data_IF_649226362524
#
_entry.id   IF_649226362524
#
_cell.length_a   1.000
_cell.length_b   1.000
_cell.length_c   1.000
_cell.angle_alpha   90.00
_cell.angle_beta   90.00
_cell.angle_gamma   90.00
#
_symmetry.space_group_name_H-M   'P 1'
#
loop_
_entity.id
_entity.type
_entity.pdbx_description
1 polymer ?
#
# COMPACT_ATOMS: atom_id res chain seq x y z
N UNK A 1 -23.46 -18.60 -0.09
CA UNK A 1 -22.78 -17.84 -0.69
C UNK A 1 -22.61 -16.48 -0.36
N UNK A 2 -23.96 -16.05 -0.92
CA UNK A 2 -24.78 -14.64 -0.10
C UNK A 2 -24.30 -14.28 1.52
N UNK A 3 -24.17 -14.94 2.27
CA UNK A 3 -23.52 -14.42 3.93
C UNK A 3 -22.13 -13.92 3.78
N UNK A 4 -21.08 -15.02 2.96
CA UNK A 4 -19.69 -14.50 2.66
C UNK A 4 -19.41 -13.40 2.17
N UNK A 5 -19.87 -13.03 1.10
CA UNK A 5 -20.14 -11.51 0.49
C UNK A 5 -20.74 -10.63 1.01
N UNK A 6 -21.69 -10.87 1.74
CA UNK A 6 -21.71 -9.61 3.29
C UNK A 6 -20.71 -9.54 3.86
N UNK A 7 -20.37 -10.35 4.45
CA UNK A 7 -19.21 -10.43 5.92
C UNK A 7 -17.86 -9.44 5.03
N UNK A 8 -17.37 -9.94 3.74
CA UNK A 8 -16.87 -9.45 3.12
C UNK A 8 -16.76 -8.14 2.94
N UNK A 9 -17.98 -7.49 2.57
CA UNK A 9 -17.98 -6.33 2.03
C UNK A 9 -18.34 -5.56 3.88
N UNK A 10 -19.05 -5.76 4.33
CA UNK A 10 -18.54 -5.00 6.19
C UNK A 10 -17.16 -4.90 6.22
N UNK A 11 -16.34 -5.74 6.21
CA UNK A 11 -14.92 -6.18 6.30
C UNK A 11 -14.00 -4.60 5.69
N UNK A 12 -14.36 -5.15 4.44
CA UNK A 12 -14.08 -3.95 3.29
C UNK A 12 -14.52 -2.52 4.26
N UNK A 13 -15.27 -2.06 4.38
CA UNK A 13 -16.10 -0.68 5.02
C UNK A 13 -15.45 -0.89 6.14
N UNK A 14 -15.45 -1.62 7.45
CA UNK A 14 -14.88 -1.34 8.49
C UNK A 14 -13.42 -1.27 8.54
N UNK A 15 -11.96 -1.89 7.47
CA UNK A 15 -10.91 -1.83 7.84
C UNK A 15 -10.62 -0.62 6.80
N UNK A 16 -11.20 -0.02 5.68
CA UNK A 16 -11.04 1.02 5.20
C UNK A 16 -11.50 2.49 6.46
N UNK A 17 -12.63 2.41 7.32
CA UNK A 17 -12.77 3.08 8.15
C UNK A 17 -11.56 3.11 8.93
N UNK A 18 -10.90 1.80 9.46
CA UNK A 18 -9.49 2.08 10.52
C UNK A 18 -8.55 2.77 9.76
N UNK A 19 -8.33 2.15 8.36
CA UNK A 19 -7.16 3.05 8.14
C UNK A 19 -7.62 3.84 7.62
N UNK A 20 -8.84 5.17 7.67
CA UNK A 20 -9.13 6.64 7.36
C UNK A 20 -8.80 7.29 8.80
N UNK A 21 -9.16 6.06 9.52
CA UNK A 21 -9.34 7.41 11.36
C UNK A 21 -7.80 7.30 11.97
N UNK A 22 -6.95 5.96 11.79
CA UNK A 22 -5.71 6.22 11.86
C UNK A 22 -4.77 6.76 11.16
N UNK A 23 -4.95 7.08 9.79
CA UNK A 23 -4.44 8.70 8.70
C UNK A 23 -4.72 9.63 9.48
N UNK A 24 -5.75 10.06 9.73
CA UNK A 24 -6.32 11.36 10.47
C UNK A 24 -5.70 11.36 11.90
N UNK A 25 -5.39 10.78 12.71
CA UNK A 25 -4.51 10.60 14.19
C UNK A 25 -3.73 10.45 13.65
N UNK A 26 -3.22 10.42 12.95
CA UNK A 26 -1.50 10.55 12.54
C UNK A 26 -1.59 11.92 12.24
N UNK A 27 -1.94 12.23 10.95
CA UNK A 27 -2.30 13.74 10.41
C UNK A 27 -2.18 15.04 11.71
N UNK A 28 -3.19 14.56 12.58
CA UNK A 28 -3.68 15.55 13.84
C UNK A 28 -2.14 15.47 15.01
N UNK A 29 -1.85 14.35 14.88
CA UNK A 29 -0.97 14.18 15.82
C UNK A 29 0.60 15.30 14.99
N UNK A 30 0.57 15.44 14.13
CA UNK A 30 1.93 15.49 13.03
C UNK A 30 2.06 16.76 12.03
N UNK A 31 -0.02 17.46 12.11
CA UNK A 31 0.27 18.34 11.31
C UNK A 31 0.54 19.81 12.24
N UNK A 32 0.57 19.79 13.63
CA UNK A 32 0.77 20.71 14.45
C UNK A 32 2.04 21.12 14.38
N UNK A 33 3.27 20.25 14.33
CA UNK A 33 4.40 20.01 14.95
C UNK A 33 5.50 21.76 14.24
N UNK A 34 6.37 22.17 14.23
CA UNK A 34 6.98 22.99 14.00
C UNK A 34 7.83 22.73 12.29
N UNK A 35 8.10 21.43 11.70
CA UNK A 35 8.44 21.14 10.89
C UNK A 35 7.22 20.06 10.67
N UNK A 36 6.70 19.60 9.29
CA UNK A 36 6.38 18.95 9.21
C UNK A 36 6.68 17.55 9.16
N UNK A 37 6.00 16.93 9.75
CA UNK A 37 6.61 15.74 9.46
C UNK A 37 6.06 14.76 8.12
N UNK A 38 7.39 14.24 7.58
CA UNK A 38 7.09 13.16 6.31
C UNK A 38 6.81 11.81 7.38
N UNK A 39 5.47 11.31 6.30
CA UNK A 39 4.82 10.30 6.85
C UNK A 39 4.67 9.30 5.78
N UNK A 40 5.22 8.28 5.82
CA UNK A 40 5.21 7.31 5.09
C UNK A 40 4.80 5.99 5.32
N UNK A 41 4.22 4.94 4.78
CA UNK A 41 3.30 3.80 5.51
C UNK A 41 3.78 2.77 4.41
N UNK A 42 3.57 1.07 5.02
CA UNK A 42 3.39 0.33 4.42
C UNK A 42 2.09 -0.37 4.83
N UNK A 43 1.92 -1.55 4.17
CA UNK A 43 0.62 -2.00 4.32
C UNK A 43 1.47 -3.52 4.82
N UNK A 44 0.33 -3.40 5.65
CA UNK A 44 0.29 -4.69 6.70
C UNK A 44 -0.61 -5.46 6.51
N UNK A 45 -0.76 -7.04 6.38
CA UNK A 45 -1.61 -8.20 6.00
C UNK A 45 -2.40 -7.62 6.94
N UNK A 46 -2.80 -7.12 8.14
CA UNK A 46 -4.44 -6.81 8.62
C UNK A 46 -4.49 -5.41 8.33
N UNK A 47 -4.04 -5.18 7.11
CA UNK A 47 -4.43 -3.39 6.51
C UNK A 47 -5.37 -4.17 5.37
N UNK A 48 -6.13 -5.26 5.42
CA UNK A 48 -6.67 -5.69 4.19
C UNK A 48 -8.06 -6.43 4.81
N UNK A 49 -9.03 -6.26 4.05
CA UNK A 49 -10.45 -7.33 4.49
C UNK A 49 -10.27 -8.67 5.42
N UNK A 50 -9.10 -9.21 5.23
CA UNK A 50 -8.88 -10.43 5.92
C UNK A 50 -7.13 -10.62 5.59
N UNK A 51 -6.75 -11.64 6.58
CA UNK A 51 -5.68 -11.64 7.13
C UNK A 51 -4.88 -12.51 6.02
N UNK A 52 -3.64 -11.47 5.78
CA UNK A 52 -3.19 -12.36 4.02
C UNK A 52 -3.55 -11.86 2.85
N UNK A 53 -5.11 -11.09 3.16
CA UNK A 53 -6.05 -11.69 1.55
C UNK A 53 -5.55 -10.57 0.93
N UNK A 54 -4.87 -10.14 -0.54
CA UNK A 54 -4.52 -9.38 -1.62
C UNK A 54 -5.00 -10.32 -2.74
N UNK A 55 -6.02 -9.47 -3.31
CA UNK A 55 -6.17 -9.90 -5.05
C UNK A 55 -4.69 -9.77 -5.93
N UNK A 56 -3.91 -10.38 -6.74
CA UNK A 56 -2.95 -9.88 -7.43
C UNK A 56 -3.89 -9.70 -9.24
N UNK A 57 -3.73 -8.72 -9.40
CA UNK A 57 -4.35 -8.12 -10.47
C UNK A 57 -3.34 -7.45 -11.52
N UNK A 58 -2.68 -8.38 -12.63
CA UNK A 58 -2.50 -7.76 -14.00
C UNK A 58 -2.54 -7.85 -14.70
N UNK A 59 -3.76 -7.46 -14.82
CA UNK A 59 -4.73 -7.37 -16.17
C UNK A 59 -5.31 -5.94 -16.23
N UNK A 60 -5.31 -5.17 -15.23
CA UNK A 60 -5.73 -3.67 -14.66
C UNK A 60 -4.85 -2.95 -14.30
N UNK A 61 -4.83 -1.53 -14.44
CA UNK A 61 -3.89 -0.24 -14.10
C UNK A 61 -3.99 -0.10 -12.75
N UNK A 62 -5.15 -0.47 -11.96
CA UNK A 62 -5.24 -0.59 -10.12
C UNK A 62 -5.43 -2.00 -9.75
N UNK A 63 -5.36 -2.08 -8.24
CA UNK A 63 -5.99 -3.14 -7.89
C UNK A 63 -7.09 -2.37 -6.85
N UNK A 64 -8.21 -3.06 -6.82
CA UNK A 64 -9.53 -2.44 -6.52
C UNK A 64 -9.23 -2.42 -4.60
N UNK A 65 -8.44 -3.05 -4.17
CA UNK A 65 -7.98 -2.79 -2.62
C UNK A 65 -7.52 -1.49 -2.02
N UNK A 66 -6.00 -1.87 -2.89
CA UNK A 66 -5.05 -0.74 -2.65
C UNK A 66 -5.19 0.49 -2.79
N UNK A 67 -6.21 0.44 -4.69
CA UNK A 67 -6.59 2.47 -4.58
C UNK A 67 -7.53 2.83 -3.59
N UNK A 68 -8.72 1.77 -3.49
CA UNK A 68 -9.50 2.43 -1.70
C UNK A 68 -8.69 2.63 -0.75
N UNK A 69 -7.92 1.57 -0.18
CA UNK A 69 -6.99 2.35 0.83
C UNK A 69 -6.09 3.48 0.52
N UNK A 70 -5.11 3.75 -0.72
CA UNK A 70 -4.48 4.93 -1.32
C UNK A 70 -6.23 6.46 -0.99
N UNK A 71 -7.14 5.94 -1.78
CA UNK A 71 -8.51 7.20 -1.51
C UNK A 71 -8.70 7.30 0.26
N UNK A 72 -8.54 6.48 0.79
CA UNK A 72 -8.36 6.46 2.65
C UNK A 72 -7.48 7.33 3.43
N UNK A 73 -5.93 7.47 3.15
CA UNK A 73 -5.15 7.97 3.20
C UNK A 73 -4.77 9.29 2.64
N UNK A 74 -5.32 9.32 1.61
CA UNK A 74 -5.52 10.56 0.70
C UNK A 74 -6.48 11.67 1.66
N UNK A 75 -7.50 11.23 1.35
CA UNK A 75 -8.49 11.74 2.17
C UNK A 75 -8.20 12.55 3.66
N UNK A 76 -7.64 11.33 4.37
CA UNK A 76 -6.94 11.65 5.81
C UNK A 76 -5.84 12.27 5.99
N UNK A 77 -5.22 13.40 4.71
CA UNK A 77 -3.99 14.11 4.24
C UNK A 77 -3.14 13.44 4.52
N UNK A 78 -2.69 12.40 4.63
CA UNK A 78 -1.25 11.63 4.61
C UNK A 78 -0.40 10.68 3.46
N UNK A 79 -1.11 11.05 3.12
CA UNK A 79 -0.58 10.59 1.10
C UNK A 79 -1.14 11.51 0.14
N UNK A 80 -0.43 11.91 -1.35
CA UNK A 80 -0.32 13.06 -2.23
C UNK A 80 -1.31 11.94 -3.12
N UNK A 81 -1.83 12.66 -4.13
CA UNK A 81 -2.82 11.87 -5.29
C UNK A 81 -1.76 11.17 -5.81
N UNK A 82 -0.45 11.81 -6.73
CA UNK A 82 0.66 11.19 -6.89
C UNK A 82 1.10 9.70 -7.01
N UNK A 83 1.44 9.92 -5.08
CA UNK A 83 1.56 8.86 -4.53
C UNK A 83 0.77 7.65 -4.33
N UNK A 84 -0.49 8.09 -4.10
CA UNK A 84 -1.63 6.79 -3.81
C UNK A 84 -1.97 6.59 -5.54
N UNK A 85 -1.57 7.16 -6.99
CA UNK A 85 -1.31 6.43 -7.96
C UNK A 85 -0.68 5.26 -8.22
N UNK A 86 0.71 5.97 -7.73
CA UNK A 86 1.40 4.44 -8.00
C UNK A 86 1.27 3.34 -6.70
N UNK A 87 0.87 3.63 -5.71
CA UNK A 87 -0.06 2.28 -4.10
C UNK A 87 -0.60 2.08 -4.94
N UNK A 88 -1.35 2.10 -5.57
CA UNK A 88 -2.87 2.24 -6.25
C UNK A 88 -2.95 0.66 -6.67
N UNK A 89 -1.56 0.06 -7.47
CA UNK A 89 -1.39 -0.95 -8.22
C UNK A 89 -0.94 -2.11 -7.46
N UNK A 90 0.06 -2.18 -6.81
CA UNK A 90 0.38 -3.07 -6.14
C UNK A 90 0.86 -2.90 -4.80
N UNK A 91 0.44 -1.73 -4.12
CA UNK A 91 0.81 -1.60 -3.04
C UNK A 91 2.20 -0.80 -2.36
N UNK A 92 3.19 -0.87 -3.72
CA UNK A 92 4.65 -0.38 -3.34
C UNK A 92 4.78 1.12 -4.05
N UNK A 93 5.76 1.55 -3.38
CA UNK A 93 5.77 2.80 -3.82
C UNK A 93 7.39 2.94 -3.73
N UNK A 94 7.84 4.22 -3.87
CA UNK A 94 9.02 4.97 -3.66
C UNK A 94 8.20 6.42 -3.22
N UNK A 95 9.45 7.57 -2.44
CA UNK A 95 9.17 8.56 -2.08
C UNK A 95 10.77 9.28 -1.43
N UNK A 96 10.86 10.35 -1.63
CA UNK A 96 12.45 11.13 -1.54
C UNK A 96 12.09 11.88 -0.37
N UNK A 97 12.81 12.15 0.63
CA UNK A 97 13.04 12.77 1.75
C UNK A 97 14.42 13.15 2.48
N UNK A 98 14.78 14.41 2.00
CA UNK A 98 16.37 15.11 2.41
C UNK A 98 17.16 14.33 1.15
N UNK A 99 17.24 14.05 0.32
CA UNK A 99 18.05 13.46 -0.76
C UNK A 99 18.12 11.56 -0.33
N UNK A 100 17.49 11.26 0.55
CA UNK A 100 17.43 10.02 0.71
C UNK A 100 16.02 9.35 0.13
N UNK A 101 16.14 8.17 -0.70
CA UNK A 101 14.90 7.51 -1.41
C UNK A 101 14.78 6.08 -0.45
N UNK A 102 13.21 6.19 -0.20
CA UNK A 102 12.85 5.46 0.93
C UNK A 102 11.61 4.42 -0.32
N UNK A 103 12.09 3.32 0.32
CA UNK A 103 11.01 2.14 -1.17
C UNK A 103 10.42 1.88 0.01
N UNK A 104 9.36 2.09 -0.10
CA UNK A 104 7.47 1.25 0.32
C UNK A 104 7.21 0.02 -0.32
N UNK A 105 7.93 -1.28 0.04
CA UNK A 105 7.35 -2.72 -0.17
C UNK A 105 6.28 -3.61 0.45
N UNK A 106 5.40 -3.69 -0.80
CA UNK A 106 4.84 -4.60 -0.17
C UNK A 106 5.17 -6.15 -0.66
N UNK A 107 4.72 -6.75 0.62
CA UNK A 107 5.17 -8.56 1.46
C UNK A 107 3.95 -9.20 1.45
N UNK A 108 2.82 -8.95 1.50
CA UNK A 108 1.95 -9.49 1.82
C UNK A 108 1.42 -10.81 0.74
N UNK A 109 1.83 -10.40 -1.03
CA UNK A 109 1.98 -11.32 -1.96
C UNK A 109 2.97 -12.25 -2.18
N UNK A 110 3.95 -12.48 -1.10
CA UNK A 110 4.97 -13.10 -1.03
C UNK A 110 5.00 -13.73 0.63
N UNK A 111 4.28 -13.79 1.24
CA UNK A 111 3.75 -14.71 2.43
C UNK A 111 3.21 -15.71 1.91
N UNK A 112 3.76 -16.99 2.70
CA UNK A 112 3.04 -17.88 2.41
C UNK A 112 1.45 -18.65 3.08
N UNK A 113 0.90 -17.26 3.65
CA UNK A 113 -0.08 -17.02 4.66
C UNK A 113 -0.58 -16.32 3.33
N UNK A 114 -0.53 -15.66 2.13
CA UNK A 114 -1.31 -15.27 1.00
C UNK A 114 -2.36 -15.50 0.30
N UNK A 115 -3.50 -15.45 0.21
CA UNK A 115 -4.72 -15.90 -0.08
C UNK A 115 -5.33 -14.54 -0.87
N UNK A 116 -5.75 -14.92 -2.46
CA UNK A 116 -5.86 -16.27 -2.93
C UNK A 116 -4.50 -16.60 -3.47
N UNK A 117 -4.03 -17.88 -2.92
CA UNK A 117 -2.97 -18.59 -2.75
C UNK A 117 -2.77 -19.04 -4.46
N UNK A 118 -3.67 -19.38 -5.39
CA UNK A 118 -3.21 -20.30 -6.44
C UNK A 118 -2.24 -19.75 -7.50
N UNK A 119 -1.00 -20.23 -8.18
CA UNK A 119 -0.09 -20.12 -7.82
C UNK A 119 0.26 -18.56 -8.14
N UNK A 120 0.60 -17.82 -7.29
CA UNK A 120 1.15 -16.29 -7.69
C UNK A 120 2.09 -15.99 -8.55
N UNK A 121 2.25 -15.09 -9.21
CA UNK A 121 3.25 -14.83 -10.37
C UNK A 121 4.39 -14.95 -9.43
N UNK A 122 5.55 -15.53 -10.24
CA UNK A 122 6.79 -15.45 -9.76
C UNK A 122 7.15 -13.62 -9.04
N UNK A 123 6.65 -13.30 -9.73
CA UNK A 123 7.12 -11.53 -9.17
C UNK A 123 5.47 -10.89 -9.59
N UNK A 124 4.77 -11.10 -8.56
CA UNK A 124 3.22 -10.40 -8.66
C UNK A 124 3.45 -8.60 -8.44
N UNK A 125 3.33 -8.49 -9.44
CA UNK A 125 2.61 -6.99 -9.87
C UNK A 125 4.02 -6.39 -10.23
N UNK A 126 5.43 -6.96 -10.59
CA UNK A 126 6.11 -6.37 -11.04
C UNK A 126 7.60 -6.13 -10.23
N UNK A 127 7.05 -5.96 -8.81
CA UNK A 127 7.37 -5.61 -7.26
C UNK A 127 8.69 -5.52 -7.35
N UNK A 128 9.75 -6.94 -7.92
CA UNK A 128 11.30 -7.50 -7.93
C UNK A 128 11.94 -6.65 -8.97
N UNK A 129 11.33 -6.39 -10.03
CA UNK A 129 11.46 -5.74 -11.47
C UNK A 129 12.18 -4.79 -10.75
N UNK A 130 10.99 -4.14 -10.51
CA UNK A 130 10.91 -2.60 -10.44
C UNK A 130 12.16 -2.23 -8.88
N UNK A 131 12.28 -3.39 -8.09
CA UNK A 131 12.86 -3.01 -6.81
C UNK A 131 14.60 -3.58 -7.25
N UNK A 132 15.06 -4.10 -8.20
CA UNK A 132 16.30 -4.26 -8.55
C UNK A 132 16.36 -3.26 -9.75
N UNK A 133 15.42 -2.97 -10.08
CA UNK A 133 16.22 -1.38 -11.03
C UNK A 133 16.35 -0.03 -10.08
N UNK A 134 15.22 0.25 -8.81
CA UNK A 134 15.84 1.42 -8.19
C UNK A 134 16.78 1.00 -7.19
N UNK A 135 17.64 -0.24 -6.67
CA UNK A 135 18.84 -0.51 -6.32
C UNK A 135 20.00 -0.43 -7.35
N UNK A 136 19.82 -0.86 -8.39
CA UNK A 136 20.47 -0.72 -9.43
C UNK A 136 20.73 0.90 -9.53
N UNK A 137 19.60 1.86 -9.78
CA UNK A 137 20.14 2.95 -10.10
C UNK A 137 20.34 3.93 -8.76
N UNK A 138 20.25 3.73 -7.38
CA UNK A 138 20.81 3.95 -6.37
C UNK A 138 22.08 3.69 -6.49
N UNK A 139 22.95 3.07 -7.10
CA UNK A 139 24.52 2.28 -6.70
C UNK A 139 24.98 3.27 -8.29
N UNK A 140 24.03 3.22 -9.30
CA UNK A 140 24.74 4.13 -10.68
C UNK A 140 24.76 5.60 -10.17
N UNK A 141 23.71 6.11 -9.15
CA UNK A 141 23.65 7.40 -8.64
C UNK A 141 24.79 7.65 -7.56
N UNK A 142 25.55 7.13 -6.90
CA UNK A 142 26.28 6.91 -5.90
C UNK A 142 25.86 7.19 -4.38
N UNK A 143 24.41 6.27 -4.35
CA UNK A 143 24.04 6.32 -3.29
C UNK A 143 23.81 4.89 -2.44
#
# INVERSE_FOLDING_TARGET
VRDKQNLLLHAWENVTSILNSSARILDLGFSGAARKMFIMGAQGNDDSPADYELNITTNRSTNPWLANAAASWQRAGVMTQKLGEKYSYGGFFEDEVGGLRILSINTIVYSGAHSPSDPAPADPFGQFAWLRARLQQAVGDGR
#
